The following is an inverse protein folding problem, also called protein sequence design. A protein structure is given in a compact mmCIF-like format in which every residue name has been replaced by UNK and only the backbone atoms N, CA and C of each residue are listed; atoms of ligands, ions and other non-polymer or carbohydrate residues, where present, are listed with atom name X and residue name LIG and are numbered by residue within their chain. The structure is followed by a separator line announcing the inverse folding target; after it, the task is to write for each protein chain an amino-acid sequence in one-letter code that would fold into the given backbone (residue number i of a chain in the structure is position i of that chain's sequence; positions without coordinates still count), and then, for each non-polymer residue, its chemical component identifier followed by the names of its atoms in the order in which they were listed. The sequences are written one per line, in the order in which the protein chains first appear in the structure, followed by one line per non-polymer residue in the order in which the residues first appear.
data_IF_768433041451
#
_entry.id   IF_768433041451
#
_cell.length_a   1.000
_cell.length_b   1.000
_cell.length_c   1.000
_cell.angle_alpha   90.00
_cell.angle_beta   90.00
_cell.angle_gamma   90.00
#
_symmetry.space_group_name_H-M   'P 1'
#
loop_
_entity.id
_entity.type
_entity.pdbx_description
1 polymer ?
#
# COMPACT_ATOMS: atom_id res chain seq x y z
N UNK A 1 -14.09 -13.03 13.74
CA UNK A 1 -13.15 -12.04 14.43
C UNK A 1 -13.84 -10.73 15.16
N UNK A 2 -14.04 -10.89 16.09
CA UNK A 2 -14.98 -9.16 16.61
C UNK A 2 -13.81 -8.42 16.55
N UNK A 3 -14.36 -7.26 15.77
CA UNK A 3 -13.42 -6.09 15.55
C UNK A 3 -13.66 -5.18 17.02
N UNK A 4 -12.26 -5.12 17.71
CA UNK A 4 -11.76 -4.22 18.60
C UNK A 4 -11.82 -2.81 18.01
N UNK A 5 -12.18 -1.76 19.24
CA UNK A 5 -11.82 -0.58 19.03
C UNK A 5 -10.48 0.01 18.96
N UNK A 6 -9.70 -0.81 19.15
CA UNK A 6 -8.03 -0.90 19.12
C UNK A 6 -7.70 -1.02 17.02
N UNK A 7 -8.27 -1.99 16.57
CA UNK A 7 -8.50 -2.27 15.73
C UNK A 7 -8.94 -1.48 14.65
N UNK A 8 -10.11 -0.88 14.87
CA UNK A 8 -10.76 0.61 14.23
C UNK A 8 -9.76 1.76 14.21
N UNK A 9 -9.23 2.06 15.45
CA UNK A 9 -8.34 3.03 15.18
C UNK A 9 -7.60 3.20 14.28
N UNK A 10 -6.89 1.97 14.80
CA UNK A 10 -5.69 1.75 13.89
C UNK A 10 -5.92 1.55 12.16
N UNK A 11 -7.03 0.97 11.70
CA UNK A 11 -7.45 1.39 10.10
C UNK A 11 -7.55 2.61 9.54
N UNK A 12 -8.71 3.32 10.59
CA UNK A 12 -8.55 4.80 10.53
C UNK A 12 -7.57 5.80 10.46
N UNK A 13 -6.44 5.35 11.65
CA UNK A 13 -5.45 5.86 10.96
C UNK A 13 -4.33 5.31 9.80
N UNK A 14 -4.62 4.68 9.30
CA UNK A 14 -3.96 4.21 8.01
C UNK A 14 -4.57 4.57 6.66
N UNK A 15 -5.57 4.42 6.62
CA UNK A 15 -6.73 5.58 5.69
C UNK A 15 -5.64 6.69 5.69
N UNK A 16 -5.56 7.55 6.84
CA UNK A 16 -4.74 8.99 7.01
C UNK A 16 -3.41 8.81 6.71
N UNK A 17 -2.69 7.61 6.63
CA UNK A 17 -1.55 7.78 6.25
C UNK A 17 -1.38 7.31 4.53
N UNK A 18 -2.15 6.03 4.18
CA UNK A 18 -2.74 6.25 2.56
C UNK A 18 -3.02 7.44 2.01
N UNK A 19 -4.02 8.28 2.54
CA UNK A 19 -4.68 9.33 2.27
C UNK A 19 -2.95 10.21 1.57
N UNK A 20 -2.73 10.48 2.85
CA UNK A 20 -1.36 11.38 2.90
C UNK A 20 -0.14 10.96 1.40
N UNK A 21 -0.29 9.63 1.53
CA UNK A 21 0.46 9.18 0.44
C UNK A 21 0.55 10.10 -1.28
N UNK A 22 -1.06 9.69 -1.38
CA UNK A 22 -1.94 9.70 -2.53
C UNK A 22 -1.75 11.04 -2.41
N UNK A 23 -2.00 12.11 -1.65
CA UNK A 23 -1.86 13.34 -2.03
C UNK A 23 -0.42 13.48 -2.65
N UNK A 24 0.55 13.03 -1.54
CA UNK A 24 1.79 13.49 -2.06
C UNK A 24 2.50 12.97 -3.76
N UNK A 25 1.90 12.18 -3.68
CA UNK A 25 1.94 11.74 -5.11
C UNK A 25 1.23 12.13 -6.36
N UNK A 26 -0.18 12.81 -6.26
CA UNK A 26 -0.79 13.47 -6.85
C UNK A 26 -0.09 14.73 -7.86
N UNK A 27 0.58 15.28 -6.40
CA UNK A 27 1.66 16.37 -6.89
C UNK A 27 2.62 16.29 -7.86
N UNK A 28 3.04 14.71 -7.71
CA UNK A 28 4.45 14.81 -8.71
C UNK A 28 3.51 13.59 -9.58
N UNK A 29 2.48 14.25 -10.22
CA UNK A 29 1.49 13.00 -11.02
C UNK A 29 1.66 11.72 -11.42
N UNK A 30 1.66 11.06 -10.12
CA UNK A 30 1.99 9.56 -9.69
C UNK A 30 0.77 9.02 -9.34
N UNK A 31 0.65 7.62 -10.16
CA UNK A 31 -0.94 6.80 -10.34
C UNK A 31 -0.48 6.06 -9.14
N UNK A 32 -1.60 6.14 -8.25
CA UNK A 32 -1.81 4.99 -7.03
C UNK A 32 -3.02 3.88 -7.27
N UNK A 33 -2.69 2.70 -7.37
CA UNK A 33 -3.75 1.58 -7.44
C UNK A 33 -3.50 1.47 -6.13
N UNK A 34 -4.83 1.11 -5.20
CA UNK A 34 -5.43 0.02 -4.34
C UNK A 34 -5.03 -1.35 -4.91
N UNK A 35 -4.62 -2.37 -3.81
CA UNK A 35 -4.18 -3.46 -4.31
C UNK A 35 -5.59 -4.51 -3.24
N UNK A 36 -5.96 -5.39 -4.23
CA UNK A 36 -7.37 -6.99 -3.71
C UNK A 36 -6.71 -7.37 -2.18
N UNK A 37 -7.36 -7.91 -1.80
CA UNK A 37 -7.99 -7.34 -0.51
C UNK A 37 -9.29 -6.64 -0.53
N UNK A 38 -8.79 -5.33 -0.54
CA UNK A 38 -9.98 -3.96 -0.10
C UNK A 38 -10.86 -4.03 -1.55
N UNK A 39 -10.19 -3.57 -3.03
CA UNK A 39 -10.94 -3.91 -3.96
C UNK A 39 -11.78 -4.64 -4.76
N UNK A 40 -11.66 -6.17 -4.17
CA UNK A 40 -12.01 -7.24 -4.46
C UNK A 40 -13.61 -6.99 -3.59
N UNK A 41 -13.58 -6.69 -2.34
CA UNK A 41 -15.00 -6.68 -1.73
C UNK A 41 -15.66 -5.56 -1.94
N UNK A 42 -14.95 -4.66 -2.41
CA UNK A 42 -15.48 -3.02 -2.81
C UNK A 42 -16.45 -3.61 -4.50
N UNK A 43 -15.64 -3.87 -5.37
CA UNK A 43 -16.17 -4.29 -6.26
C UNK A 43 -17.00 -5.11 -6.83
N UNK A 44 -16.67 -6.67 -5.59
CA UNK A 44 -18.29 -7.23 -5.16
C UNK A 44 -19.54 -6.94 -4.46
N UNK A 45 -19.14 -5.56 -3.83
CA UNK A 45 -20.67 -5.33 -2.80
C UNK A 45 -21.03 -4.38 -3.17
N UNK A 46 -20.65 -3.38 -4.91
CA UNK A 46 -20.94 -2.32 -5.24
C UNK A 46 -21.27 -1.02 -4.35
N UNK A 47 -20.04 -0.93 -3.75
CA UNK A 47 -20.10 0.33 -2.77
C UNK A 47 -19.56 1.45 -3.48
N UNK A 48 -20.22 2.35 -2.98
CA UNK A 48 -20.11 3.83 -4.13
C UNK A 48 -18.56 4.40 -4.38
N UNK A 49 -18.18 5.61 -4.79
CA UNK A 49 -17.48 6.42 -5.26
C UNK A 49 -15.99 6.40 -4.12
N UNK A 50 -16.60 5.45 -2.71
CA UNK A 50 -15.38 6.12 -1.52
C UNK A 50 -15.21 4.27 -1.05
N UNK A 51 -14.13 4.11 -0.89
CA UNK A 51 -13.59 2.97 0.09
C UNK A 51 -13.94 2.56 0.82
N UNK A 52 -14.76 1.97 1.48
CA UNK A 52 -15.36 0.86 2.73
C UNK A 52 -14.26 0.07 3.03
N UNK A 53 -13.15 0.25 4.08
CA UNK A 53 -12.25 -1.29 4.14
C UNK A 53 -13.08 -1.89 4.87
N UNK A 54 -12.24 -3.31 4.37
CA UNK A 54 -13.22 -4.16 5.73
C UNK A 54 -12.56 -4.71 7.05
N UNK A 55 -13.04 -4.36 7.78
CA UNK A 55 -12.80 -3.99 9.24
C UNK A 55 -11.66 -5.67 9.61
N UNK A 56 -12.12 -6.28 9.11
CA UNK A 56 -11.50 -8.13 9.17
C UNK A 56 -10.38 -8.42 8.36
N UNK A 57 -9.82 -7.66 7.90
CA UNK A 57 -8.18 -7.53 6.34
C UNK A 57 -7.28 -6.72 7.72
N UNK A 58 -6.46 -7.18 7.37
CA UNK A 58 -5.40 -7.14 8.49
C UNK A 58 -3.80 -6.00 7.52
N UNK A 59 -4.37 -5.56 6.48
CA UNK A 59 -3.97 -4.66 5.60
C UNK A 59 -4.17 -3.67 4.77
N UNK A 60 -3.72 -2.80 4.30
CA UNK A 60 -3.71 -2.00 3.31
C UNK A 60 -2.86 -1.95 2.27
N UNK A 61 -2.98 -2.53 1.10
CA UNK A 61 -2.15 -2.82 0.25
C UNK A 61 -2.44 -1.94 -0.95
N UNK A 62 -1.46 -1.25 -1.43
CA UNK A 62 -1.13 0.06 -2.41
C UNK A 62 -0.06 -0.44 -3.74
N UNK A 63 -0.31 -0.21 -4.83
CA UNK A 63 0.42 -0.76 -6.09
C UNK A 63 0.56 0.45 -6.64
N UNK A 64 2.33 1.21 -6.74
CA UNK A 64 2.83 1.86 -7.84
C UNK A 64 3.69 1.48 -8.38
N UNK A 65 4.00 2.52 -9.61
CA UNK A 65 5.40 1.84 -10.66
C UNK A 65 6.37 2.38 -10.31
N UNK A 66 7.88 1.77 -10.45
CA UNK A 66 8.92 2.13 -9.63
C UNK A 66 9.19 3.23 -9.29
N UNK A 67 9.18 4.31 -10.23
CA UNK A 67 9.31 5.42 -9.55
C UNK A 67 8.57 6.18 -8.94
N UNK A 68 7.66 6.05 -8.32
CA UNK A 68 6.73 5.95 -7.55
C UNK A 68 6.65 5.85 -5.88
N UNK A 69 7.13 4.47 -6.31
CA UNK A 69 7.64 3.58 -5.19
C UNK A 69 8.77 4.34 -4.09
N UNK A 70 9.65 4.79 -5.41
CA UNK A 70 10.87 5.27 -4.24
C UNK A 70 10.27 6.77 -3.74
N UNK A 71 9.41 7.32 -4.19
CA UNK A 71 9.17 8.67 -3.59
C UNK A 71 8.37 8.18 -2.76
N UNK A 72 7.71 6.98 -2.29
CA UNK A 72 7.04 6.72 -1.20
C UNK A 72 7.89 6.57 0.03
N UNK A 73 8.99 5.82 -0.33
CA UNK A 73 10.42 5.72 -0.06
C UNK A 73 10.72 6.92 0.87
N UNK A 74 11.25 7.78 0.08
CA UNK A 74 11.26 9.02 0.33
C UNK A 74 10.64 9.87 1.60
N UNK A 75 8.77 9.55 1.49
CA UNK A 75 8.13 10.28 2.46
C UNK A 75 8.50 8.97 3.83
N UNK A 76 9.04 8.04 4.16
CA UNK A 76 9.43 7.54 5.17
C UNK A 76 9.55 8.29 7.27
N UNK A 77 10.32 9.05 6.68
CA UNK A 77 10.85 10.39 7.73
C UNK A 77 9.51 11.18 7.98
N UNK A 78 8.99 11.31 6.79
CA UNK A 78 7.56 12.27 7.33
C UNK A 78 6.00 11.56 7.49
N UNK A 79 6.08 10.26 6.97
CA UNK A 79 4.90 9.51 7.36
C UNK A 79 5.59 9.21 9.52
N UNK A 80 6.35 8.52 9.54
CA UNK A 80 7.43 8.66 10.87
C UNK A 80 6.79 10.05 11.89
N UNK A 81 7.28 11.30 11.07
CA UNK A 81 6.83 12.35 12.24
C UNK A 81 5.57 12.91 12.54
N UNK A 82 4.47 12.27 11.39
CA UNK A 82 3.37 12.97 11.34
C UNK A 82 2.48 11.88 11.82
N UNK A 83 2.55 10.59 11.98
CA UNK A 83 1.63 9.66 12.34
C UNK A 83 2.05 8.93 13.39
N UNK A 84 3.70 8.73 13.47
CA UNK A 84 4.28 7.75 14.19
C UNK A 84 4.25 6.06 13.62
N UNK A 85 3.97 5.95 12.04
CA UNK A 85 4.15 4.93 11.40
C UNK A 85 5.69 4.93 11.05
N UNK A 86 5.94 3.48 11.42
CA UNK A 86 7.70 3.03 11.07
C UNK A 86 7.30 1.89 10.07
N UNK A 87 8.50 2.02 8.60
CA UNK A 87 8.71 1.40 7.97
C UNK A 87 9.75 0.02 9.11
N UNK A 88 8.90 -1.14 8.56
CA UNK A 88 9.11 -2.56 9.26
C UNK A 88 9.82 -3.17 8.60
N UNK A 89 9.53 -3.23 7.13
CA UNK A 89 10.40 -3.60 6.18
C UNK A 89 10.76 -2.85 5.14
N UNK A 90 11.17 -2.27 4.41
CA UNK A 90 12.22 -1.63 3.33
C UNK A 90 12.92 -2.11 2.20
N UNK A 91 12.67 -2.82 1.56
CA UNK A 91 13.37 -3.49 0.28
C UNK A 91 13.32 -3.19 -0.96
N UNK A 92 14.00 -2.42 -1.58
CA UNK A 92 14.18 -1.24 -3.09
C UNK A 92 14.19 -2.11 -4.00
N UNK A 93 15.23 -2.76 -4.15
CA UNK A 93 15.22 -3.82 -5.11
C UNK A 93 13.93 -4.69 -5.32
N UNK A 94 13.69 -5.45 -4.20
CA UNK A 94 12.45 -5.93 -4.87
C UNK A 94 10.80 -5.34 -4.88
N UNK A 95 10.77 -3.50 -4.56
CA UNK A 95 10.31 -2.58 -4.48
C UNK A 95 8.86 -3.35 -3.55
N UNK A 96 9.09 -3.54 -2.02
CA UNK A 96 8.43 -3.95 -1.33
C UNK A 96 8.81 -2.80 0.31
N UNK A 97 7.57 -2.02 0.49
CA UNK A 97 7.73 -1.54 2.08
C UNK A 97 6.66 -1.69 2.97
N UNK A 98 6.56 -2.19 4.31
CA UNK A 98 5.63 -2.28 5.63
C UNK A 98 5.96 -1.18 6.18
N UNK A 99 4.74 -0.63 6.31
CA UNK A 99 4.33 0.99 7.43
C UNK A 99 3.88 -0.05 8.40
N UNK A 100 4.29 -0.02 9.42
CA UNK A 100 3.74 -0.29 11.24
C UNK A 100 3.28 0.59 11.56
N UNK A 101 2.00 0.46 12.65
CA UNK A 101 1.19 1.67 13.46
C UNK A 101 2.19 1.63 14.40
N UNK A 102 2.37 2.45 15.16
CA UNK A 102 2.77 3.18 16.79
C UNK A 102 2.92 1.90 18.10
N UNK A 103 3.64 1.33 18.45
CA UNK A 103 4.02 0.40 19.39
C UNK A 103 3.06 -0.68 18.60
N UNK A 104 3.41 -1.37 17.08
CA UNK A 104 3.28 -2.53 16.45
C UNK A 104 5.19 -2.58 16.49
N UNK A 105 5.27 -3.83 17.14
CA UNK A 105 6.55 -4.24 17.02
C UNK A 105 6.94 -5.10 15.81
N UNK A 106 5.91 -5.83 15.30
CA UNK A 106 6.01 -7.17 14.24
C UNK A 106 5.39 -6.95 13.42
N UNK A 107 5.72 -7.49 12.08
CA UNK A 107 4.53 -7.60 11.10
C UNK A 107 3.59 -8.68 11.23
N UNK A 108 2.62 -9.05 10.53
CA UNK A 108 1.67 -9.69 11.10
C UNK A 108 0.51 -9.81 12.38
N UNK A 109 0.98 -9.31 12.89
CA UNK A 109 0.98 -9.36 14.58
C UNK A 109 -0.12 -8.08 14.55
N UNK A 110 -0.81 -7.69 13.17
CA UNK A 110 -2.03 -6.53 13.39
C UNK A 110 -2.02 -6.11 12.65
N UNK A 111 -2.55 -4.56 12.42
CA UNK A 111 -2.77 -4.01 11.18
C UNK A 111 -1.51 -3.28 10.56
N UNK A 112 -1.52 -3.11 9.16
CA UNK A 112 0.00 -2.57 8.68
C UNK A 112 -0.57 -2.04 7.30
N UNK A 113 0.11 -1.56 6.54
CA UNK A 113 0.30 -1.03 5.13
C UNK A 113 0.86 -1.45 4.39
N UNK A 114 0.93 -2.08 2.97
CA UNK A 114 1.87 -2.85 2.35
C UNK A 114 1.95 -1.86 1.07
N UNK A 115 2.90 -1.83 0.74
CA UNK A 115 3.50 -0.74 -0.48
C UNK A 115 4.25 -1.37 -1.53
N UNK A 116 4.03 -1.74 -2.59
CA UNK A 116 4.18 -2.41 -3.34
C UNK A 116 4.71 -1.35 -4.93
N UNK A 117 5.48 -1.79 -5.35
CA UNK A 117 5.85 -1.45 -6.75
C UNK A 117 6.15 -2.49 -7.76
N UNK A 118 5.70 -1.60 -8.81
CA UNK A 118 6.18 -2.65 -9.68
C UNK A 118 6.52 -2.32 -11.26
N UNK A 119 7.28 -2.99 -12.10
CA UNK A 119 8.23 -2.66 -13.41
C UNK A 119 6.99 -2.69 -14.65
N UNK A 120 7.23 -1.91 -15.61
CA UNK A 120 6.79 -1.78 -16.89
C UNK A 120 7.19 -1.67 -17.82
N UNK A 121 7.32 -2.28 -18.82
CA UNK A 121 8.35 -2.84 -20.15
C UNK A 121 9.34 -3.74 -19.24
N UNK A 122 9.37 -4.25 -18.42
CA UNK A 122 10.76 -4.95 -17.93
C UNK A 122 10.28 -6.43 -17.78
N UNK A 123 11.24 -7.59 -18.22
CA UNK A 123 12.65 -7.13 -18.75
C UNK A 123 12.17 -6.55 -20.20
N UNK A 124 11.29 -7.16 -20.79
CA UNK A 124 11.09 -6.63 -21.93
C UNK A 124 9.71 -6.02 -22.74
N UNK A 125 9.17 -5.19 -23.88
CA UNK A 125 8.03 -4.28 -23.94
C UNK A 125 6.82 -5.06 -23.81
N UNK A 126 6.03 -4.41 -23.09
CA UNK A 126 4.37 -4.54 -22.89
C UNK A 126 4.70 -6.24 -21.74
N UNK A 127 5.50 -5.75 -21.38
CA UNK A 127 5.28 -6.93 -19.94
C UNK A 127 5.42 -6.00 -18.77
N UNK A 128 4.46 -6.30 -17.53
CA UNK A 128 4.55 -5.75 -16.46
C UNK A 128 5.40 -6.98 -15.13
N UNK A 129 6.39 -6.63 -14.70
CA UNK A 129 6.77 -7.09 -13.36
C UNK A 129 7.05 -6.67 -12.02
N UNK A 130 6.87 -8.07 -10.99
CA UNK A 130 6.40 -7.83 -9.80
C UNK A 130 7.50 -8.06 -9.11
N UNK A 131 8.75 -7.27 -8.65
CA UNK A 131 9.69 -8.01 -8.07
C UNK A 131 9.79 -8.57 -6.95
N UNK A 132 8.48 -7.71 -5.83
CA UNK A 132 7.99 -8.90 -4.32
C UNK A 132 7.62 -10.15 -4.76
N UNK A 133 7.30 -10.67 -5.93
CA UNK A 133 6.56 -12.19 -5.98
C UNK A 133 7.36 -12.78 -6.63
N UNK A 134 8.39 -12.21 -7.50
CA UNK A 134 9.07 -12.67 -8.66
C UNK A 134 7.74 -13.10 -9.63
N UNK A 135 6.67 -12.63 -10.29
CA UNK A 135 5.60 -12.64 -11.11
C UNK A 135 6.27 -11.49 -12.17
N UNK A 136 6.09 -12.25 -13.65
CA UNK A 136 5.99 -11.38 -14.95
C UNK A 136 4.54 -11.75 -15.43
N UNK A 137 3.44 -10.59 -15.91
CA UNK A 137 2.73 -10.96 -16.87
C UNK A 137 2.56 -10.36 -18.21
N UNK A 138 2.22 -10.23 -19.11
CA UNK A 138 1.75 -9.33 -20.90
C UNK A 138 0.86 -8.54 -20.23
N UNK A 139 0.99 -7.52 -20.35
CA UNK A 139 -0.13 -6.02 -21.35
C UNK A 139 -0.68 -6.09 -22.14
N UNK A 140 -2.04 -5.91 -21.91
CA UNK A 140 -2.28 -5.75 -23.58
C UNK A 140 -2.46 -4.82 -23.77
N UNK A 141 -2.02 -4.70 -25.13
CA UNK A 141 -1.36 -3.70 -26.40
C UNK A 141 -2.67 -3.02 -27.11
#
# INVERSE_FOLDING_TARGET
IDVTEEKFTKVRQGEKVVAYIIEKLHLIGGPVSLIYGNLLHEYRNGTSKCILYDLHDKDLDIALFEKHFHAVVAMEKDIERIFGWKAALKNEERLIMVLLPPNQAKMQKGFQIDVYGFKINYPTTNLAYFPWDNVTFAMDA
#
